data_IF_488140108223
#
_entry.id   IF_488140108223
#
_cell.length_a   1.000
_cell.length_b   1.000
_cell.length_c   1.000
_cell.angle_alpha   90.00
_cell.angle_beta   90.00
_cell.angle_gamma   90.00
#
_symmetry.space_group_name_H-M   'P 1'
#
loop_
_entity.id
_entity.type
_entity.pdbx_description
1 polymer ?
#
# COMPACT_ATOMS: atom_id res chain seq x y z
N UNK A 1 -0.09 5.09 -21.12
CA UNK A 1 -1.52 4.94 -20.10
C UNK A 1 -1.68 4.88 -18.83
N UNK A 2 -1.53 5.48 -18.21
CA UNK A 2 -1.44 5.52 -16.70
C UNK A 2 -1.88 4.38 -15.85
N UNK A 3 -1.34 3.48 -15.55
CA UNK A 3 -2.01 2.34 -14.65
C UNK A 3 -2.47 2.85 -13.54
N UNK A 4 -3.26 2.75 -13.02
CA UNK A 4 -3.58 3.53 -11.96
C UNK A 4 -3.28 2.60 -10.69
N UNK A 5 -1.45 2.46 -10.53
CA UNK A 5 -1.36 1.32 -9.30
C UNK A 5 -1.24 2.39 -7.90
N UNK A 6 -1.27 3.40 -7.87
CA UNK A 6 -1.29 3.80 -6.37
C UNK A 6 -2.68 3.82 -6.16
N UNK A 7 -3.40 4.03 -6.68
CA UNK A 7 -4.74 3.80 -6.66
C UNK A 7 -5.91 2.87 -5.93
N UNK A 8 -5.04 1.94 -6.75
CA UNK A 8 -5.07 0.09 -6.43
C UNK A 8 -4.15 -0.09 -5.07
N UNK A 9 -3.69 0.01 -4.97
CA UNK A 9 -2.70 0.17 -3.81
C UNK A 9 -3.27 0.86 -2.54
N UNK A 10 -3.97 1.83 -2.76
CA UNK A 10 -4.66 2.25 -1.62
C UNK A 10 -5.90 1.81 -1.31
N UNK A 11 -6.69 1.16 -2.38
CA UNK A 11 -7.81 0.36 -2.35
C UNK A 11 -7.61 -1.24 -1.12
N UNK A 12 -6.29 -1.33 -1.39
CA UNK A 12 -6.17 -2.91 -1.33
C UNK A 12 -5.32 -2.14 0.60
N UNK A 13 -4.46 -1.25 0.53
CA UNK A 13 -3.96 -0.71 2.22
C UNK A 13 -5.73 -0.66 2.95
N UNK A 14 -6.84 -0.16 2.33
CA UNK A 14 -7.95 0.37 3.19
C UNK A 14 -8.15 -0.81 3.56
N UNK A 15 -9.03 -2.01 2.41
CA UNK A 15 -9.65 -2.84 2.57
C UNK A 15 -9.06 -3.88 4.00
N UNK A 16 -7.23 -3.66 4.09
CA UNK A 16 -6.27 -4.78 4.93
C UNK A 16 -6.72 -3.19 5.95
N UNK A 17 -6.93 -2.13 6.43
CA UNK A 17 -6.85 -1.09 7.72
C UNK A 17 -8.25 -1.64 8.26
N UNK A 18 -9.43 -1.78 7.37
CA UNK A 18 -11.18 -1.96 7.52
C UNK A 18 -10.95 -3.25 8.27
N UNK A 19 -10.18 -4.28 7.89
CA UNK A 19 -10.51 -5.63 7.82
C UNK A 19 -9.71 -5.73 9.33
N UNK A 20 -8.42 -5.10 9.55
CA UNK A 20 -7.63 -5.42 10.75
C UNK A 20 -8.31 -4.59 11.85
N UNK A 21 -8.81 -3.31 11.52
CA UNK A 21 -10.17 -3.04 12.84
C UNK A 21 -11.05 -4.07 13.38
N UNK A 22 -11.95 -4.48 11.98
CA UNK A 22 -12.80 -5.88 12.07
C UNK A 22 -12.16 -6.63 13.18
N UNK A 23 -11.15 -7.40 12.75
CA UNK A 23 -10.25 -8.10 13.83
C UNK A 23 -9.88 -7.46 15.04
N UNK A 24 -10.10 -6.74 15.33
CA UNK A 24 -9.85 -6.39 16.68
C UNK A 24 -10.76 -6.44 17.60
N UNK A 25 -12.05 -6.60 17.41
CA UNK A 25 -13.61 -7.26 18.10
C UNK A 25 -13.88 -8.18 17.42
N UNK A 26 -13.65 -9.25 16.47
CA UNK A 26 -13.95 -10.26 15.75
C UNK A 26 -12.39 -10.87 14.87
N UNK A 27 -12.06 -11.80 15.54
CA UNK A 27 -10.69 -12.61 15.12
C UNK A 27 -11.00 -13.82 14.87
N UNK A 28 -10.66 -14.62 13.16
CA UNK A 28 -11.04 -15.42 12.96
C UNK A 28 -9.78 -15.48 11.38
N UNK A 29 -9.58 -16.75 11.43
CA UNK A 29 -8.70 -17.41 10.21
C UNK A 29 -8.84 -16.93 8.93
N UNK A 30 -10.05 -16.41 8.91
CA UNK A 30 -10.22 -16.46 7.21
C UNK A 30 -10.61 -14.34 7.31
N UNK A 31 -10.54 -13.73 8.45
CA UNK A 31 -10.37 -12.26 8.58
C UNK A 31 -8.95 -12.14 8.67
N UNK A 32 -8.13 -12.63 9.46
CA UNK A 32 -6.37 -12.45 9.75
C UNK A 32 -5.68 -12.79 8.42
N UNK A 33 -6.40 -13.68 7.37
CA UNK A 33 -5.74 -13.91 6.26
C UNK A 33 -5.93 -12.88 5.26
N UNK A 34 -7.24 -12.16 5.46
CA UNK A 34 -7.95 -11.10 4.49
C UNK A 34 -6.96 -9.80 4.75
N UNK A 35 -6.67 -9.56 5.61
CA UNK A 35 -5.74 -8.35 6.44
C UNK A 35 -4.15 -8.84 5.75
N UNK A 36 -3.83 -9.86 5.86
CA UNK A 36 -3.13 -10.33 5.63
C UNK A 36 -1.99 -10.03 3.82
N UNK A 37 -3.48 -10.94 2.85
CA UNK A 37 -3.34 -10.78 2.22
C UNK A 37 -3.64 -9.75 1.52
N UNK A 38 -4.78 -8.89 1.73
CA UNK A 38 -4.28 -7.41 1.08
C UNK A 38 -3.20 -6.65 1.61
N UNK A 39 -2.97 -6.43 2.53
CA UNK A 39 -2.03 -5.60 2.68
C UNK A 39 -0.48 -6.25 1.80
N UNK A 40 -0.43 -7.23 1.37
CA UNK A 40 0.41 -7.80 0.37
C UNK A 40 0.43 -6.94 -0.92
N UNK A 41 -1.06 -7.15 -1.33
CA UNK A 41 -1.06 -7.23 -2.42
C UNK A 41 -1.13 -5.34 -3.02
N UNK A 42 -1.52 -4.53 -2.12
CA UNK A 42 -1.31 -3.32 -1.16
C UNK A 42 -0.02 -3.01 -1.87
N UNK A 43 1.14 -3.54 -1.18
CA UNK A 43 2.55 -3.37 -0.78
C UNK A 43 2.86 -3.41 -2.18
N UNK A 44 3.02 -4.95 -3.10
CA UNK A 44 3.61 -5.36 -4.38
C UNK A 44 2.80 -3.73 -5.42
N UNK A 45 1.78 -3.48 -5.05
CA UNK A 45 1.48 -2.29 -6.23
C UNK A 45 1.66 -1.21 -6.28
N UNK A 46 2.06 -1.03 -4.86
CA UNK A 46 2.55 0.50 -4.36
C UNK A 46 4.25 0.11 -4.39
N UNK A 47 4.98 -0.85 -4.46
CA UNK A 47 6.32 -0.72 -4.78
C UNK A 47 6.00 -0.79 -6.35
N UNK A 48 5.56 -1.27 -6.98
CA UNK A 48 5.69 -1.19 -8.77
C UNK A 48 5.09 0.38 -8.95
N UNK A 49 4.35 0.87 -8.45
CA UNK A 49 3.78 2.09 -8.57
C UNK A 49 5.32 3.13 -8.06
N UNK A 50 6.18 3.01 -7.14
CA UNK A 50 7.27 3.36 -6.79
C UNK A 50 8.34 3.53 -8.25
N UNK A 51 8.64 1.74 -8.23
CA UNK A 51 9.20 1.58 -9.32
C UNK A 51 8.87 2.49 -10.84
N UNK A 52 7.76 2.41 -11.07
CA UNK A 52 7.17 3.31 -12.50
C UNK A 52 7.92 4.75 -12.50
N UNK A 53 7.55 5.21 -10.84
CA UNK A 53 7.41 6.41 -10.93
C UNK A 53 8.88 6.96 -10.79
N UNK A 54 9.58 6.40 -10.50
CA UNK A 54 11.17 6.51 -10.09
C UNK A 54 11.42 6.40 -11.81
N UNK A 55 11.45 5.31 -12.84
CA UNK A 55 12.01 5.62 -14.05
C UNK A 55 11.40 6.65 -15.14
N UNK A 56 10.08 7.54 -14.36
CA UNK A 56 9.66 8.81 -15.30
C UNK A 56 9.80 9.88 -14.52
N UNK A 57 10.33 10.17 -13.30
CA UNK A 57 10.78 11.22 -12.78
C UNK A 57 12.20 11.42 -12.56
N UNK A 58 13.38 10.11 -12.63
CA UNK A 58 14.75 10.48 -12.40
C UNK A 58 15.44 10.38 -11.47
N UNK A 59 14.01 10.79 -10.72
CA UNK A 59 14.49 10.84 -9.01
C UNK A 59 13.52 9.71 -8.29
N UNK A 60 14.36 9.84 -6.86
CA UNK A 60 13.08 8.65 -5.56
C UNK A 60 12.15 9.84 -5.66
N UNK A 61 10.99 9.55 -5.52
CA UNK A 61 9.62 9.97 -5.16
C UNK A 61 9.41 10.33 -4.06
N UNK A 62 10.12 11.23 -3.35
CA UNK A 62 10.04 11.69 -2.57
C UNK A 62 10.15 13.48 -2.00
N UNK A 63 10.58 13.80 -3.41
CA UNK A 63 10.62 15.35 -3.80
C UNK A 63 9.19 16.03 -2.85
N UNK A 64 7.94 16.22 -3.65
CA UNK A 64 6.88 16.79 -3.12
C UNK A 64 6.15 15.99 -1.82
N UNK A 65 5.49 16.55 -1.51
CA UNK A 65 4.69 16.42 -0.32
C UNK A 65 3.75 15.29 -0.12
N UNK A 66 3.19 15.22 -1.72
CA UNK A 66 2.43 13.32 -1.85
C UNK A 66 3.13 12.32 -1.90
N UNK A 67 4.22 13.00 -2.63
CA UNK A 67 5.49 11.54 -2.89
C UNK A 67 6.27 11.37 -1.79
N UNK A 68 6.48 11.94 -0.70
CA UNK A 68 7.40 11.96 0.30
C UNK A 68 6.14 11.13 1.23
N UNK A 69 4.97 11.84 1.60
CA UNK A 69 3.76 10.41 2.30
C UNK A 69 3.61 9.63 1.47
N UNK A 70 3.49 9.46 0.35
CA UNK A 70 3.62 7.91 -0.12
C UNK A 70 4.24 7.24 0.00
N UNK A 71 5.39 7.61 -0.22
CA UNK A 71 6.85 6.68 0.41
C UNK A 71 7.13 6.80 2.02
N UNK A 72 6.58 7.28 2.72
CA UNK A 72 6.87 7.23 3.93
C UNK A 72 5.03 5.88 4.34
N UNK A 73 3.96 6.05 4.24
CA UNK A 73 2.94 5.14 4.07
C UNK A 73 3.74 3.10 3.76
N UNK A 74 4.25 3.81 1.89
CA UNK A 74 4.98 2.29 2.01
C UNK A 74 6.18 1.98 2.93
N UNK A 75 6.99 3.28 3.59
CA UNK A 75 8.26 2.65 4.26
C UNK A 75 7.39 1.95 5.83
N UNK A 76 6.32 2.30 6.44
CA UNK A 76 5.82 1.54 7.08
C UNK A 76 5.46 0.40 7.23
N UNK A 77 5.15 -0.24 5.86
CA UNK A 77 4.43 -1.03 5.61
C UNK A 77 5.63 -2.44 5.35
N UNK A 78 6.30 -1.93 4.99
CA UNK A 78 8.16 -2.57 5.08
C UNK A 78 8.63 -2.85 5.79
N UNK A 79 8.31 -2.54 7.30
CA UNK A 79 8.97 -2.34 8.26
C UNK A 79 7.44 -2.91 9.62
N UNK A 80 6.22 -3.03 9.40
CA UNK A 80 5.57 -3.02 10.44
C UNK A 80 4.34 -4.27 9.75
#
# INVERSE_FOLDING_TARGET
MDVPLFELALIFYFISALTGIIELFKSNKFISKLVFISAILGFILHSANIGVRYMEAKHLPVVNFHEAISFFAWSIVLLF
#
